data_IF_486090653765
#
_entry.id   IF_486090653765
#
_cell.length_a   1.000
_cell.length_b   1.000
_cell.length_c   1.000
_cell.angle_alpha   90.00
_cell.angle_beta   90.00
_cell.angle_gamma   90.00
#
_symmetry.space_group_name_H-M   'P 1'
#
loop_
_entity.id
_entity.type
_entity.pdbx_description
1 polymer ?
#
# COMPACT_ATOMS: atom_id res chain seq x y z
N UNK A 1 -2.17 -2.64 -14.43
CA UNK A 1 -3.28 -3.58 -13.82
C UNK A 1 -2.63 -4.18 -12.82
N UNK A 2 -2.77 -3.60 -11.52
CA UNK A 2 -1.51 -4.16 -10.90
C UNK A 2 -2.31 -4.29 -9.42
N UNK A 3 -1.26 -5.45 -8.65
CA UNK A 3 -1.67 -6.10 -7.37
C UNK A 3 -0.97 -5.55 -6.72
N UNK A 4 -1.02 -5.48 -5.40
CA UNK A 4 -0.13 -4.72 -4.39
C UNK A 4 -0.51 -5.21 -3.03
N UNK A 5 0.76 -5.36 -2.22
CA UNK A 5 1.15 -5.85 -0.83
C UNK A 5 1.53 -5.27 -0.10
N UNK A 6 1.40 -4.53 1.29
CA UNK A 6 2.06 -4.14 1.70
C UNK A 6 3.08 -4.17 2.97
N UNK A 7 3.72 -4.07 3.71
CA UNK A 7 5.12 -4.42 4.76
C UNK A 7 4.51 -4.22 6.05
N UNK A 8 3.55 -3.79 5.65
CA UNK A 8 2.95 -4.11 7.42
C UNK A 8 2.72 -5.44 8.39
N UNK A 9 2.87 -5.43 9.52
CA UNK A 9 3.01 -6.53 10.62
C UNK A 9 2.44 -6.65 10.96
N UNK A 10 0.70 -7.08 10.60
CA UNK A 10 -0.11 -6.86 11.75
C UNK A 10 -0.53 -8.32 12.28
N UNK A 11 -0.52 -8.73 13.59
CA UNK A 11 -0.72 -9.75 14.52
C UNK A 11 -2.26 -10.16 14.25
N UNK A 12 -2.37 -11.54 14.01
CA UNK A 12 -3.79 -12.29 14.14
C UNK A 12 -3.32 -13.44 14.93
N UNK A 13 -3.83 -13.68 16.00
CA UNK A 13 -3.42 -14.66 16.61
C UNK A 13 -1.99 -14.97 17.13
N UNK A 14 -1.19 -16.07 16.52
CA UNK A 14 0.12 -16.53 16.08
C UNK A 14 0.28 -16.02 14.49
N UNK A 15 -0.41 -15.63 14.04
CA UNK A 15 -0.24 -15.20 12.33
C UNK A 15 0.47 -13.67 11.84
N UNK A 16 1.19 -13.57 11.56
CA UNK A 16 1.41 -12.31 10.46
C UNK A 16 0.46 -11.91 9.11
N UNK A 17 0.10 -10.73 9.34
CA UNK A 17 -1.24 -10.65 8.38
C UNK A 17 -0.43 -9.23 7.51
N UNK A 18 -0.41 -9.21 6.28
CA UNK A 18 -0.45 -8.20 5.49
C UNK A 18 -2.00 -7.60 4.39
N UNK A 19 -1.90 -6.65 4.09
CA UNK A 19 -2.90 -6.17 3.35
C UNK A 19 -2.76 -6.90 1.91
N UNK A 20 -3.80 -6.78 1.08
CA UNK A 20 -3.37 -7.13 -0.71
C UNK A 20 -4.92 -6.46 -1.05
N UNK A 21 -4.43 -5.87 -2.00
CA UNK A 21 -5.31 -4.96 -2.75
C UNK A 21 -5.11 -5.18 -4.25
N UNK A 22 -6.05 -4.38 -5.33
CA UNK A 22 -5.87 -4.39 -6.55
C UNK A 22 -6.60 -2.85 -7.17
N UNK A 23 -6.21 -2.49 -8.38
CA UNK A 23 -6.77 -1.35 -8.71
C UNK A 23 -8.81 -1.96 -9.03
N UNK A 24 -8.65 -2.90 -9.04
CA UNK A 24 -10.11 -3.41 -9.38
C UNK A 24 -10.57 -4.57 -8.30
N UNK A 25 -11.43 -4.88 -7.95
CA UNK A 25 -12.09 -6.31 -7.38
C UNK A 25 -11.99 -7.72 -8.16
N UNK A 26 -12.36 -7.61 -9.16
CA UNK A 26 -12.25 -8.37 -9.94
C UNK A 26 -10.63 -9.35 -10.37
N UNK A 27 -9.87 -7.89 -10.20
CA UNK A 27 -8.53 -8.50 -10.50
C UNK A 27 -7.61 -9.15 -8.79
N UNK A 28 -8.40 -8.86 -7.60
CA UNK A 28 -7.94 -8.92 -6.81
C UNK A 28 -8.76 -10.43 -6.37
N UNK A 29 -9.82 -10.96 -6.73
CA UNK A 29 -10.04 -12.26 -6.93
C UNK A 29 -9.35 -13.15 -7.59
N UNK A 30 -9.25 -12.56 -8.74
CA UNK A 30 -8.09 -13.36 -9.79
C UNK A 30 -6.81 -13.54 -8.79
N UNK A 31 -6.32 -12.40 -8.43
CA UNK A 31 -5.06 -12.86 -7.60
C UNK A 31 -5.02 -13.37 -5.94
N UNK A 32 -5.82 -13.42 -5.73
CA UNK A 32 -6.28 -14.12 -4.43
C UNK A 32 -6.62 -15.77 -4.60
N UNK A 33 -7.09 -16.10 -6.25
CA UNK A 33 -7.13 -17.30 -6.60
C UNK A 33 -5.84 -17.96 -7.17
N UNK A 34 -4.96 -17.28 -7.69
CA UNK A 34 -3.84 -17.74 -8.07
C UNK A 34 -2.75 -18.27 -6.68
N UNK A 35 -3.57 -17.71 -5.70
CA UNK A 35 -2.22 -17.61 -4.34
C UNK A 35 -2.96 -18.55 -3.38
N UNK A 36 -3.91 -19.33 -3.93
CA UNK A 36 -5.21 -20.49 -3.12
C UNK A 36 -5.51 -19.43 -2.05
N UNK A 37 -6.23 -18.02 -2.22
CA UNK A 37 -7.04 -17.65 -1.05
C UNK A 37 -8.83 -17.30 -1.25
N UNK A 38 -9.90 -18.17 -0.40
CA UNK A 38 -10.72 -18.27 -0.71
C UNK A 38 -11.51 -16.99 -0.86
N UNK A 39 -12.28 -16.90 -1.85
CA UNK A 39 -13.20 -15.55 -2.16
C UNK A 39 -13.97 -14.95 -0.89
N UNK A 40 -14.19 -15.87 0.27
CA UNK A 40 -14.88 -15.63 0.89
C UNK A 40 -14.33 -14.80 2.13
N UNK A 41 -13.10 -14.72 2.17
CA UNK A 41 -12.05 -13.67 2.70
C UNK A 41 -11.84 -12.53 2.36
N UNK A 42 -12.49 -12.03 1.41
CA UNK A 42 -12.51 -10.77 0.60
C UNK A 42 -13.37 -10.26 1.64
N UNK A 43 -12.94 -8.68 2.25
CA UNK A 43 -13.07 -7.77 3.21
C UNK A 43 -13.39 -6.42 2.34
N UNK A 44 -14.70 -5.98 2.54
CA UNK A 44 -15.32 -4.67 1.38
C UNK A 44 -15.97 -4.09 2.99
N UNK A 45 -16.82 -2.70 2.27
CA UNK A 45 -17.51 -1.84 2.89
C UNK A 45 -18.78 -2.73 3.20
N UNK A 46 -19.55 -2.61 4.44
CA UNK A 46 -19.47 -1.85 5.27
C UNK A 46 -18.60 -2.08 6.66
N UNK A 47 -18.05 -3.25 6.24
CA UNK A 47 -17.52 -3.92 7.42
C UNK A 47 -16.29 -3.79 7.60
N UNK A 48 -15.37 -3.25 6.51
CA UNK A 48 -13.97 -2.99 6.24
C UNK A 48 -13.91 -1.50 5.66
N UNK A 49 -12.95 -0.79 6.13
CA UNK A 49 -12.94 0.68 5.53
C UNK A 49 -12.48 0.53 4.00
N UNK A 50 -11.74 -1.01 3.05
CA UNK A 50 -11.86 -0.54 2.07
C UNK A 50 -11.64 -2.05 1.44
N UNK A 51 -12.33 -2.39 -0.03
CA UNK A 51 -11.90 -3.93 -0.78
C UNK A 51 -10.56 -4.12 -0.67
N UNK A 52 -10.51 -5.36 -0.03
CA UNK A 52 -8.82 -5.98 0.45
C UNK A 52 -8.85 -7.95 0.92
N UNK A 53 -7.99 -7.95 0.73
CA UNK A 53 -7.41 -9.17 1.78
C UNK A 53 -6.56 -9.06 2.88
N UNK A 54 -6.84 -9.58 4.07
CA UNK A 54 -5.75 -9.98 4.66
C UNK A 54 -4.91 -11.24 4.20
N UNK A 55 -3.83 -11.11 4.25
CA UNK A 55 -2.64 -12.49 4.02
C UNK A 55 -1.80 -12.73 4.31
N UNK A 56 -1.52 -13.89 4.81
CA UNK A 56 -0.43 -14.34 5.86
C UNK A 56 1.03 -14.14 5.22
N UNK A 57 1.81 -14.40 5.93
CA UNK A 57 3.39 -14.38 5.17
C UNK A 57 3.63 -14.91 4.27
N UNK A 58 3.16 -16.27 4.32
CA UNK A 58 3.55 -17.10 2.96
C UNK A 58 2.54 -16.52 2.02
N UNK A 59 1.58 -16.01 1.88
CA UNK A 59 0.51 -15.91 1.03
C UNK A 59 0.98 -14.54 0.58
N UNK A 60 1.38 -13.83 0.82
CA UNK A 60 2.40 -12.27 0.81
C UNK A 60 3.46 -13.03 -0.70
N UNK A 61 4.68 -13.45 0.12
CA UNK A 61 5.57 -14.10 -1.35
C UNK A 61 5.28 -14.68 -2.03
N UNK A 62 4.21 -15.63 -2.01
CA UNK A 62 3.55 -16.02 -3.54
C UNK A 62 3.12 -14.88 -4.21
N UNK A 63 2.43 -13.84 -3.54
CA UNK A 63 1.82 -12.64 -4.37
C UNK A 63 2.71 -12.00 -4.95
N UNK A 64 3.86 -11.92 -4.81
CA UNK A 64 5.42 -11.10 -5.01
C UNK A 64 5.84 -12.12 -5.90
N UNK A 65 5.71 -13.18 -5.32
CA UNK A 65 6.29 -14.04 -6.75
C UNK A 65 5.01 -13.81 -8.09
N UNK A 66 4.25 -13.74 -8.12
CA UNK A 66 2.93 -14.00 -8.80
C UNK A 66 2.89 -12.58 -9.57
N UNK A 67 3.92 -11.06 -9.12
CA UNK A 67 4.06 -10.17 -9.77
C UNK A 67 2.99 -8.79 -8.60
N UNK A 68 3.08 -9.21 -7.95
CA UNK A 68 2.73 -8.08 -6.68
C UNK A 68 3.45 -7.43 -6.38
N UNK A 69 3.37 -5.90 -6.41
CA UNK A 69 3.86 -5.13 -6.31
C UNK A 69 4.21 -4.63 -4.42
N UNK A 70 4.98 -5.22 -3.97
CA UNK A 70 5.62 -4.73 -3.05
C UNK A 70 5.41 -3.16 -2.51
N UNK A 71 4.79 -2.57 -1.52
CA UNK A 71 4.52 -1.30 -0.71
C UNK A 71 5.03 -1.10 0.37
N UNK A 72 4.85 0.35 0.85
CA UNK A 72 5.18 0.25 2.25
C UNK A 72 4.25 0.31 2.85
N UNK A 73 4.16 0.52 4.15
CA UNK A 73 2.99 1.18 4.96
C UNK A 73 1.72 2.39 5.00
N UNK A 74 2.76 2.70 3.92
CA UNK A 74 1.54 3.92 3.41
C UNK A 74 0.72 3.55 2.12
N UNK A 75 0.88 2.33 1.56
CA UNK A 75 0.60 1.90 0.63
C UNK A 75 -0.94 2.11 0.11
N UNK A 76 -1.89 1.68 1.30
CA UNK A 76 -2.76 1.74 1.13
C UNK A 76 -3.58 2.82 1.27
N UNK A 77 -3.28 3.67 2.29
CA UNK A 77 -3.75 5.38 2.57
C UNK A 77 -4.02 5.71 0.83
N UNK A 78 -2.79 5.59 0.17
CA UNK A 78 -2.16 6.31 -1.25
C UNK A 78 -2.86 5.73 -1.75
N UNK A 79 -3.51 4.66 -1.85
CA UNK A 79 -4.25 4.24 -2.93
C UNK A 79 -6.01 4.82 -3.01
N UNK A 80 -6.16 4.96 -1.63
CA UNK A 80 -7.11 5.28 -1.20
C UNK A 80 -7.58 6.69 -1.57
N UNK A 81 -6.88 7.52 -1.10
CA UNK A 81 -6.68 8.88 -1.39
C UNK A 81 -6.82 9.13 -2.56
N UNK A 82 -6.12 8.30 -3.36
CA UNK A 82 -6.35 8.57 -5.67
C UNK A 82 -7.19 8.15 -5.84
N UNK A 83 -7.93 6.83 -4.94
CA UNK A 83 -9.32 6.95 -5.51
C UNK A 83 -10.23 7.55 -5.19
N UNK A 84 -10.17 8.52 -3.52
CA UNK A 84 -11.41 9.55 -3.32
C UNK A 84 -11.23 10.90 -4.03
N UNK A 85 -9.81 11.29 -4.71
CA UNK A 85 -9.55 12.32 -5.62
C UNK A 85 -10.15 12.22 -6.63
N UNK A 86 -10.24 11.19 -7.46
CA UNK A 86 -10.29 10.29 -9.02
C UNK A 86 -12.28 10.49 -8.68
N UNK A 87 -12.98 9.95 -7.74
CA UNK A 87 -14.22 10.19 -7.36
C UNK A 87 -14.67 11.77 -7.07
N UNK A 88 -14.28 12.40 -6.45
CA UNK A 88 -14.57 13.88 -6.11
C UNK A 88 -14.15 14.21 -7.24
N UNK A 89 -13.08 14.50 -8.47
CA UNK A 89 -13.17 15.27 -9.44
C UNK A 89 -13.87 15.07 -10.51
N UNK A 90 -14.45 13.63 -10.78
CA UNK A 90 -15.35 13.52 -11.55
C UNK A 90 -17.00 13.15 -11.26
N UNK A 91 -17.19 13.74 -9.35
CA UNK A 91 -18.41 14.35 -9.21
C UNK A 91 -19.18 15.73 -10.33
N UNK A 92 -20.28 15.43 -9.78
CA UNK A 92 -21.30 17.01 -10.83
C UNK A 92 -21.12 17.95 -10.29
N UNK A 93 -20.50 17.94 -8.51
CA UNK A 93 -20.29 18.93 -7.37
C UNK A 93 -18.73 19.09 -7.59
N UNK A 94 -17.71 19.04 -8.54
CA UNK A 94 -17.01 18.92 -8.45
C UNK A 94 -15.87 20.40 -8.20
N UNK A 95 -16.78 21.74 -8.84
CA UNK A 95 -16.78 22.82 -9.21
C UNK A 95 -16.75 23.37 -7.74
N UNK A 96 -17.68 22.77 -7.06
CA UNK A 96 -18.08 23.39 -5.70
C UNK A 96 -16.71 23.92 -4.75
N UNK A 97 -16.62 24.83 -3.95
CA UNK A 97 -15.71 25.69 -3.07
C UNK A 97 -15.47 24.27 -1.96
N UNK A 98 -16.26 23.77 -1.70
CA UNK A 98 -16.28 22.08 -0.34
C UNK A 98 -15.73 21.43 -1.49
N UNK A 99 -15.82 20.98 -2.05
CA UNK A 99 -15.35 20.21 -3.26
C UNK A 99 -13.85 20.07 -3.55
N UNK A 100 -13.50 21.46 -4.22
CA UNK A 100 -11.97 21.62 -4.12
C UNK A 100 -11.27 21.90 -3.11
N UNK A 101 -12.30 22.32 -1.62
CA UNK A 101 -11.23 22.45 -0.80
C UNK A 101 -11.00 20.46 -0.13
N UNK A 102 -11.45 20.00 -0.17
CA UNK A 102 -11.79 18.21 -0.10
C UNK A 102 -10.32 17.74 -0.64
N UNK A 103 -10.35 17.90 -1.91
CA UNK A 103 -9.48 17.57 -3.01
C UNK A 103 -8.51 17.84 -2.55
N UNK A 104 -7.97 19.63 -2.07
CA UNK A 104 -6.77 20.28 -2.07
C UNK A 104 -6.08 19.68 -0.76
N UNK A 105 -7.34 19.18 0.13
CA UNK A 105 -6.59 18.61 1.54
C UNK A 105 -6.09 16.96 1.81
N UNK A 106 -6.38 16.33 0.69
CA UNK A 106 -6.48 15.13 -0.20
C UNK A 106 -4.79 15.01 -0.77
N UNK A 107 -4.64 15.86 -1.54
CA UNK A 107 -2.98 16.50 -2.28
C UNK A 107 -2.26 16.52 -1.47
N UNK A 108 -2.58 17.43 -0.50
CA UNK A 108 -1.61 17.66 0.68
C UNK A 108 -1.23 16.40 1.85
N UNK A 109 -2.05 15.53 1.81
CA UNK A 109 -1.83 14.25 2.51
C UNK A 109 -0.75 13.42 1.74
N UNK A 110 -1.29 13.66 0.55
CA UNK A 110 -0.41 12.71 -0.32
C UNK A 110 1.04 13.52 -0.03
N UNK A 111 1.31 14.57 -0.25
CA UNK A 111 2.88 15.33 -0.39
C UNK A 111 3.11 15.16 0.79
N UNK A 112 2.54 15.20 2.02
CA UNK A 112 3.23 14.34 3.68
C UNK A 112 3.87 13.08 3.23
N UNK A 113 2.91 12.22 2.58
CA UNK A 113 3.56 10.54 2.54
C UNK A 113 4.61 10.48 1.77
N UNK A 114 4.88 11.87 1.01
CA UNK A 114 6.09 11.55 -0.22
C UNK A 114 7.15 11.88 0.92
N UNK A 115 6.94 13.19 1.38
CA UNK A 115 8.18 14.06 2.22
C UNK A 115 8.44 12.70 3.44
N UNK A 116 7.54 11.48 3.87
CA UNK A 116 8.52 11.03 5.19
C UNK A 116 9.06 9.95 4.15
N UNK A 117 8.57 9.31 3.35
CA UNK A 117 9.09 8.43 2.66
C UNK A 117 10.62 8.67 2.00
N UNK A 118 10.47 10.32 1.73
CA UNK A 118 12.25 10.80 1.07
C UNK A 118 13.13 10.99 2.58
N UNK A 119 12.56 11.53 3.68
CA UNK A 119 13.29 11.66 4.63
C UNK A 119 13.64 10.58 5.06
N UNK A 120 13.34 9.21 5.10
CA UNK A 120 13.40 7.63 5.55
C UNK A 120 14.08 6.93 4.72
N UNK A 121 14.42 7.44 3.07
CA UNK A 121 15.05 7.22 2.30
C UNK A 121 16.72 7.91 2.88
N UNK A 122 16.61 9.29 2.98
CA UNK A 122 17.90 10.13 3.38
C UNK A 122 18.90 9.31 4.70
N UNK A 123 17.73 8.93 5.51
CA UNK A 123 18.38 8.63 6.78
C UNK A 123 19.03 7.28 6.58
N UNK A 124 17.97 6.14 5.60
CA UNK A 124 18.43 4.92 5.50
C UNK A 124 19.59 5.17 4.82
N UNK A 125 20.26 5.77 3.57
CA UNK A 125 21.80 5.93 2.66
C UNK A 125 22.56 6.12 3.74
N UNK A 126 22.43 7.80 4.70
CA UNK A 126 23.25 7.87 5.39
C UNK A 126 23.51 6.97 6.28
N UNK A 127 23.12 5.98 6.64
CA UNK A 127 23.14 4.73 8.03
C UNK A 127 23.90 3.10 6.40
N UNK A 128 23.67 3.46 5.66
CA UNK A 128 24.20 2.77 4.84
C UNK A 128 25.91 2.90 4.36
N UNK A 129 26.10 4.65 4.35
CA UNK A 129 27.56 4.86 4.19
C UNK A 129 28.43 4.93 5.29
N UNK A 130 28.01 4.85 6.56
CA UNK A 130 28.32 4.78 8.40
C UNK A 130 28.64 3.57 8.11
N UNK A 131 28.58 2.67 7.81
CA UNK A 131 28.60 0.81 8.14
C UNK A 131 29.47 0.55 6.62
N UNK A 132 30.27 1.53 6.10
CA UNK A 132 31.14 0.39 5.22
C UNK A 132 32.08 0.08 5.58
N UNK A 133 32.91 -1.21 5.14
CA UNK A 133 33.42 -1.59 6.41
C UNK A 133 35.10 -1.17 5.61
N UNK A 134 35.52 -0.79 6.60
CA UNK A 134 36.94 0.21 6.79
C UNK A 134 37.59 -0.80 5.44
N UNK A 135 37.89 -0.58 4.53
CA UNK A 135 38.60 -1.56 4.01
C UNK A 135 40.11 -1.86 4.55
N UNK A 136 40.38 -3.16 5.14
CA UNK A 136 41.91 -3.56 5.59
C UNK A 136 42.43 -3.96 4.77
N UNK A 137 43.57 -2.00 4.76
CA UNK A 137 44.92 -2.44 4.08
C UNK A 137 45.49 -3.42 4.47
N UNK A 138 45.79 -4.48 3.93
CA UNK A 138 46.66 -5.73 4.63
C UNK A 138 48.26 -5.13 3.61
N UNK A 139 48.97 -4.76 4.56
CA UNK A 139 50.28 -4.59 4.65
C UNK A 139 51.49 -5.69 5.61
#
# INVERSE_FOLDING_TARGET
MSVFVDDVRHRFGRMIMFHMWADSQDELLLAAARIGINRRWLQMPPKASWVHFDISLSKKELAIRNGAILTDKYGPVEFLIKQRIAILEHSELSQTGDIKHRIKKLYEKLRQIELIRSHSKSIAKENEDLHMPAQRSFF
#
